data_IF_644258001188
#
_entry.id   IF_644258001188
#
_cell.length_a   1.000
_cell.length_b   1.000
_cell.length_c   1.000
_cell.angle_alpha   90.00
_cell.angle_beta   90.00
_cell.angle_gamma   90.00
#
_symmetry.space_group_name_H-M   'P 1'
#
loop_
_entity.id
_entity.type
_entity.pdbx_description
1 polymer ?
#
# COMPACT_ATOMS: atom_id res chain seq x y z
N UNK A 1 56.89 -30.09 22.15
CA UNK A 1 56.31 -28.96 21.06
C UNK A 1 54.67 -29.18 21.28
N UNK A 2 54.24 -27.97 21.61
CA UNK A 2 52.60 -27.68 21.91
C UNK A 2 52.23 -26.41 22.24
N UNK A 3 52.87 -25.36 22.06
CA UNK A 3 52.62 -23.76 22.58
C UNK A 3 52.34 -23.16 21.28
N UNK A 4 51.96 -23.32 20.24
CA UNK A 4 52.33 -22.59 19.04
C UNK A 4 50.30 -22.38 18.41
N UNK A 5 49.70 -23.54 18.65
CA UNK A 5 48.03 -23.72 18.30
C UNK A 5 47.00 -22.91 19.27
N UNK A 6 47.35 -22.80 20.71
CA UNK A 6 46.24 -21.70 21.67
C UNK A 6 46.61 -20.57 21.35
N UNK A 7 47.70 -19.74 20.96
CA UNK A 7 47.91 -18.53 20.54
C UNK A 7 47.43 -17.99 19.42
N UNK A 8 47.30 -18.45 18.26
CA UNK A 8 45.99 -18.40 16.94
C UNK A 8 45.27 -18.73 17.46
N UNK A 9 44.03 -19.74 17.87
CA UNK A 9 42.74 -19.84 17.85
C UNK A 9 42.61 -19.04 19.10
N UNK A 10 43.19 -18.19 19.91
CA UNK A 10 42.73 -17.29 20.70
C UNK A 10 42.69 -15.72 19.91
N UNK A 11 43.29 -15.46 18.97
CA UNK A 11 43.35 -14.38 18.05
C UNK A 11 42.48 -14.16 17.03
N UNK A 12 42.18 -15.79 16.89
CA UNK A 12 41.29 -15.75 15.58
C UNK A 12 39.67 -15.48 16.65
N UNK A 13 39.55 -16.03 17.86
CA UNK A 13 38.01 -15.79 18.51
C UNK A 13 38.09 -15.06 19.07
N UNK A 14 39.25 -13.59 19.50
CA UNK A 14 39.02 -12.27 19.49
C UNK A 14 38.56 -11.41 18.36
N UNK A 15 39.34 -12.19 17.30
CA UNK A 15 39.03 -11.43 15.74
C UNK A 15 37.71 -11.85 15.36
N UNK A 16 36.86 -13.06 15.89
CA UNK A 16 35.44 -12.94 15.49
C UNK A 16 34.35 -12.39 16.68
N UNK A 17 34.39 -12.73 17.71
CA UNK A 17 34.13 -11.58 18.79
C UNK A 17 34.12 -10.22 18.60
N UNK A 18 35.33 -9.52 18.29
CA UNK A 18 35.47 -8.32 17.35
C UNK A 18 34.36 -8.12 17.02
N UNK A 19 34.53 -9.03 15.37
CA UNK A 19 33.73 -8.74 14.11
C UNK A 19 32.00 -9.29 14.72
N UNK A 20 31.57 -10.03 15.67
CA UNK A 20 30.01 -10.02 15.94
C UNK A 20 29.71 -8.91 16.96
N UNK A 21 30.82 -7.84 18.03
CA UNK A 21 29.84 -7.15 18.45
C UNK A 21 29.85 -5.98 17.41
N UNK A 22 30.82 -6.05 16.03
CA UNK A 22 30.81 -4.68 15.16
C UNK A 22 29.61 -5.01 14.30
N UNK A 23 29.00 -5.98 14.39
CA UNK A 23 28.00 -6.67 13.56
C UNK A 23 26.74 -6.05 14.11
N UNK A 24 26.80 -6.48 15.55
CA UNK A 24 26.10 -6.39 16.60
C UNK A 24 25.25 -4.60 16.53
N UNK A 25 26.34 -4.17 16.88
CA UNK A 25 26.37 -2.77 17.00
C UNK A 25 25.93 -1.74 15.47
N UNK A 26 26.20 -2.53 14.57
CA UNK A 26 25.55 -2.19 13.36
C UNK A 26 24.17 -2.52 13.01
N UNK A 27 23.37 -3.64 13.34
CA UNK A 27 22.33 -3.90 13.14
C UNK A 27 20.82 -3.52 14.32
N UNK A 28 22.11 -2.92 15.44
CA UNK A 28 21.10 -2.37 16.61
C UNK A 28 21.15 -1.23 16.42
N UNK A 29 21.92 -0.35 15.44
CA UNK A 29 21.84 1.01 14.70
C UNK A 29 20.85 1.46 13.81
N UNK A 30 20.37 0.28 12.98
CA UNK A 30 19.52 0.76 11.73
C UNK A 30 18.23 0.99 12.61
N UNK A 31 17.41 1.92 12.00
CA UNK A 31 16.11 2.71 12.29
C UNK A 31 14.71 1.29 11.69
N UNK A 32 14.58 0.45 12.24
CA UNK A 32 13.44 -0.29 11.57
C UNK A 32 12.18 0.03 11.53
N UNK A 33 11.70 0.23 10.05
CA UNK A 33 10.28 0.73 10.12
C UNK A 33 9.22 -0.46 9.48
N UNK A 34 8.03 -0.58 10.53
CA UNK A 34 7.63 -1.76 9.90
C UNK A 34 6.05 -1.25 9.21
N UNK A 35 5.53 -1.82 7.86
CA UNK A 35 4.35 -1.29 7.41
C UNK A 35 3.00 -1.73 7.52
N UNK A 36 2.00 -1.67 8.43
CA UNK A 36 1.06 -2.28 8.78
C UNK A 36 -0.12 -1.61 8.22
N UNK A 37 -1.02 -2.68 8.15
CA UNK A 37 -2.65 -2.33 7.64
C UNK A 37 -3.28 -3.35 6.98
N UNK A 38 -4.54 -3.12 6.38
CA UNK A 38 -5.56 -4.15 6.17
C UNK A 38 -5.15 -4.33 4.70
N UNK A 39 -5.52 -4.78 4.20
CA UNK A 39 -5.92 -5.11 2.43
C UNK A 39 -5.70 -4.18 1.65
N UNK A 40 -5.27 -3.61 0.56
CA UNK A 40 -5.38 -2.79 -0.50
C UNK A 40 -4.96 -1.25 0.07
N UNK A 41 -4.60 -1.04 1.38
CA UNK A 41 -4.55 0.31 1.92
C UNK A 41 -3.24 1.09 0.90
N UNK A 42 -2.66 0.21 0.36
CA UNK A 42 -1.86 0.88 -0.77
C UNK A 42 0.00 1.22 0.36
N UNK A 43 0.05 0.22 1.41
CA UNK A 43 1.07 -0.46 2.02
C UNK A 43 3.04 -0.13 1.21
N UNK A 44 2.32 -1.18 0.06
CA UNK A 44 3.34 -1.47 -1.00
C UNK A 44 3.46 -0.91 -2.17
N UNK A 45 2.82 0.34 -2.37
CA UNK A 45 3.14 1.37 -2.69
C UNK A 45 3.76 2.38 -2.20
N UNK A 46 3.35 2.60 -0.98
CA UNK A 46 4.69 3.45 -0.08
C UNK A 46 5.84 3.14 -0.01
N UNK A 47 5.95 1.84 0.10
CA UNK A 47 7.13 0.91 -0.19
C UNK A 47 8.00 0.68 -1.62
N UNK A 48 7.23 0.74 -2.60
CA UNK A 48 7.71 0.82 -3.80
C UNK A 48 8.15 2.31 -4.18
N UNK A 49 7.83 3.55 -3.47
CA UNK A 49 7.82 4.97 -3.27
C UNK A 49 9.11 5.20 -2.55
N UNK A 50 9.27 4.72 -1.74
CA UNK A 50 11.27 4.49 -0.79
C UNK A 50 11.88 4.03 -1.57
N UNK A 51 11.80 3.13 -2.74
CA UNK A 51 12.90 2.53 -3.38
C UNK A 51 13.24 3.83 -4.92
N UNK A 52 11.79 4.70 -4.97
CA UNK A 52 12.00 5.46 -6.22
C UNK A 52 12.99 6.83 -5.41
N UNK A 53 12.44 7.02 -4.12
CA UNK A 53 13.15 8.25 -3.55
C UNK A 53 14.64 7.92 -3.55
N UNK A 54 14.85 6.80 -2.59
CA UNK A 54 16.06 6.86 -1.86
C UNK A 54 16.87 5.30 -2.41
N UNK A 55 16.18 4.58 -3.05
CA UNK A 55 16.94 3.22 -3.46
C UNK A 55 17.44 3.74 -5.12
N UNK A 56 18.02 2.50 -5.96
CA UNK A 56 18.45 3.06 -7.21
C UNK A 56 17.25 3.43 -8.35
N UNK A 57 17.17 3.88 -9.33
CA UNK A 57 16.24 4.11 -10.41
C UNK A 57 15.82 2.58 -11.16
N UNK A 58 14.77 2.07 -11.54
CA UNK A 58 14.64 1.27 -11.61
C UNK A 58 15.29 0.64 -13.06
N UNK A 59 16.16 -0.18 -13.20
CA UNK A 59 16.60 -0.32 -14.72
C UNK A 59 15.26 -0.80 -15.98
N UNK A 60 15.73 -0.85 -17.13
CA UNK A 60 14.53 -1.24 -18.02
C UNK A 60 14.19 -2.35 -17.72
N UNK A 61 14.97 -3.27 -17.10
CA UNK A 61 14.95 -4.75 -17.00
C UNK A 61 13.97 -5.00 -15.79
N UNK A 62 13.87 -4.15 -14.92
CA UNK A 62 12.74 -4.60 -13.90
C UNK A 62 11.43 -3.70 -14.25
N UNK A 63 11.53 -2.29 -15.36
CA UNK A 63 10.65 -2.32 -15.73
C UNK A 63 9.61 -3.47 -16.60
N UNK A 64 10.23 -3.89 -17.34
CA UNK A 64 10.04 -4.68 -18.26
C UNK A 64 9.14 -5.78 -17.67
N UNK A 65 9.83 -6.29 -16.34
CA UNK A 65 8.53 -7.20 -15.45
C UNK A 65 7.74 -7.16 -15.06
N UNK A 66 7.51 -5.99 -15.02
CA UNK A 66 6.24 -5.26 -14.55
C UNK A 66 5.35 -5.32 -15.78
N UNK A 67 5.19 -5.51 -17.24
CA UNK A 67 4.61 -5.20 -18.37
C UNK A 67 3.77 -6.41 -18.35
N UNK A 68 3.83 -7.51 -17.83
CA UNK A 68 2.67 -8.50 -17.69
C UNK A 68 1.78 -8.38 -16.41
N UNK A 69 2.43 -8.02 -15.69
CA UNK A 69 1.44 -7.82 -14.37
C UNK A 69 0.19 -6.42 -14.26
N UNK A 70 0.85 -5.78 -15.75
CA UNK A 70 0.00 -4.56 -15.85
C UNK A 70 -1.16 -4.93 -17.03
N UNK A 71 -0.96 -5.68 -17.94
CA UNK A 71 -1.31 -6.08 -18.77
C UNK A 71 -2.65 -7.46 -17.99
N UNK A 72 -2.31 -8.00 -17.42
CA UNK A 72 -3.51 -8.79 -16.49
C UNK A 72 -4.15 -8.33 -15.59
N UNK A 73 -3.48 -6.92 -14.91
CA UNK A 73 -4.24 -5.91 -14.41
C UNK A 73 -5.66 -5.51 -14.99
N UNK A 74 -5.29 -4.40 -16.20
CA UNK A 74 -6.04 -4.19 -17.13
C UNK A 74 -7.15 -5.04 -17.74
N UNK A 75 -6.84 -6.89 -18.19
CA UNK A 75 -7.55 -7.55 -18.50
C UNK A 75 -8.59 -8.31 -17.12
N UNK A 76 -8.05 -8.44 -16.44
CA UNK A 76 -8.91 -9.58 -15.15
C UNK A 76 -9.82 -8.29 -14.88
N UNK A 77 -9.42 -7.24 -14.73
CA UNK A 77 -10.34 -5.69 -13.83
C UNK A 77 -11.65 -5.51 -14.97
N UNK A 78 -11.08 -5.36 -15.99
CA UNK A 78 -12.49 -4.78 -16.93
C UNK A 78 -13.52 -6.03 -17.07
N UNK A 79 -12.70 -7.52 -17.24
CA UNK A 79 -13.59 -8.37 -16.95
C UNK A 79 -14.56 -8.87 -15.74
N UNK A 80 -14.04 -8.21 -14.73
CA UNK A 80 -14.18 -8.17 -13.18
C UNK A 80 -15.51 -6.89 -13.76
N UNK A 81 -15.46 -5.55 -13.93
CA UNK A 81 -16.69 -4.72 -14.21
C UNK A 81 -17.55 -5.37 -15.21
N UNK A 82 -17.07 -5.62 -16.54
CA UNK A 82 -17.98 -6.50 -17.46
C UNK A 82 -19.08 -7.60 -16.51
N UNK A 83 -18.64 -8.26 -15.82
CA UNK A 83 -19.33 -9.32 -15.04
C UNK A 83 -20.45 -9.41 -13.94
N UNK A 84 -20.11 -7.79 -13.44
CA UNK A 84 -20.42 -7.66 -12.54
C UNK A 84 -22.14 -7.11 -12.92
N UNK A 85 -21.52 -6.04 -14.63
CA UNK A 85 -22.91 -5.35 -14.60
C UNK A 85 -24.42 -5.97 -14.47
N UNK A 86 -24.67 -7.21 -15.49
CA UNK A 86 -25.68 -8.20 -14.56
C UNK A 86 -26.29 -7.87 -13.10
N UNK A 87 -25.81 -8.00 -12.58
CA UNK A 87 -26.18 -7.96 -10.98
C UNK A 87 -26.40 -6.22 -10.68
N UNK A 88 -25.58 -5.62 -10.59
CA UNK A 88 -25.91 -4.41 -10.92
C UNK A 88 -27.16 -3.69 -11.81
N UNK A 89 -27.62 -3.83 -12.90
CA UNK A 89 -28.89 -3.83 -13.35
C UNK A 89 -28.40 -2.18 -14.74
N UNK A 90 -26.69 -2.93 -14.86
CA UNK A 90 -26.56 -2.05 -16.02
C UNK A 90 -25.70 -2.61 -17.30
N UNK A 91 -26.34 -4.26 -17.38
CA UNK A 91 -26.13 -4.61 -18.63
C UNK A 91 -26.11 -4.49 -19.80
N UNK A 92 -27.70 -3.91 -20.16
CA UNK A 92 -28.66 -3.42 -20.83
C UNK A 92 -27.71 -1.96 -21.60
N UNK A 93 -27.21 -1.41 -20.64
CA UNK A 93 -26.83 -0.14 -20.98
C UNK A 93 -25.10 -0.37 -21.78
N UNK A 94 -24.70 -1.84 -22.11
CA UNK A 94 -23.62 -2.22 -22.36
C UNK A 94 -24.20 -2.25 -24.08
N UNK A 95 -23.06 -1.13 -24.58
CA UNK A 95 -23.55 -0.93 -26.18
C UNK A 95 -23.05 -1.96 -27.09
N UNK A 96 -21.47 -1.79 -27.13
CA UNK A 96 -20.73 -3.06 -28.04
C UNK A 96 -20.83 -4.32 -27.76
N UNK A 97 -21.74 -4.93 -27.72
CA UNK A 97 -21.75 -6.08 -27.66
C UNK A 97 -20.65 -7.22 -28.02
N UNK A 98 -20.18 -6.87 -29.63
CA UNK A 98 -19.54 -7.37 -29.87
C UNK A 98 -17.73 -7.45 -29.09
N UNK A 99 -17.35 -6.55 -28.51
CA UNK A 99 -16.55 -6.07 -27.89
C UNK A 99 -16.57 -6.86 -26.62
N UNK A 100 -17.49 -6.46 -26.08
CA UNK A 100 -18.22 -7.15 -24.90
C UNK A 100 -17.56 -8.42 -24.96
N UNK A 101 -18.38 -9.50 -26.12
CA UNK A 101 -17.61 -10.83 -26.41
C UNK A 101 -16.08 -10.87 -26.07
N UNK A 102 -15.66 -10.33 -27.04
CA UNK A 102 -14.49 -10.70 -27.12
C UNK A 102 -13.25 -10.31 -26.13
N UNK A 103 -13.92 -9.50 -25.36
CA UNK A 103 -13.25 -9.03 -23.75
C UNK A 103 -13.30 -10.13 -22.90
N UNK A 104 -14.70 -11.02 -22.54
CA UNK A 104 -14.81 -11.69 -21.87
C UNK A 104 -14.15 -12.88 -22.17
N UNK A 105 -13.84 -13.11 -23.44
CA UNK A 105 -13.41 -14.60 -24.11
C UNK A 105 -11.34 -14.47 -23.88
N UNK A 106 -10.72 -13.39 -23.45
CA UNK A 106 -8.93 -13.07 -23.50
C UNK A 106 -8.72 -13.77 -22.60
N UNK A 107 -8.02 -14.25 -22.31
CA UNK A 107 -7.37 -15.53 -21.06
C UNK A 107 -6.57 -14.01 -20.26
N UNK A 108 -6.94 -14.41 -19.18
CA UNK A 108 -6.39 -13.53 -17.42
C UNK A 108 -5.01 -13.34 -17.62
N UNK A 109 -4.05 -13.70 -18.42
CA UNK A 109 -2.68 -13.50 -18.72
C UNK A 109 -2.08 -13.09 -19.51
N UNK A 110 -3.06 -13.08 -20.81
CA UNK A 110 -2.75 -12.47 -22.24
C UNK A 110 -2.54 -11.34 -22.94
N UNK A 111 -1.34 -11.53 -23.40
CA UNK A 111 -0.58 -9.98 -23.56
C UNK A 111 -1.57 -8.95 -24.12
N UNK A 112 -1.74 -7.95 -23.90
CA UNK A 112 -2.20 -6.94 -24.62
C UNK A 112 -1.00 -6.35 -25.54
N UNK A 113 -2.06 -6.10 -27.19
CA UNK A 113 -1.58 -5.89 -28.14
C UNK A 113 -2.48 -4.77 -28.95
N UNK A 114 -2.11 -3.74 -29.94
CA UNK A 114 -3.17 -3.14 -30.20
C UNK A 114 -4.36 -3.36 -30.46
N UNK A 115 -4.20 -4.38 -31.40
CA UNK A 115 -5.95 -4.84 -31.41
C UNK A 115 -7.13 -5.35 -30.01
N UNK A 116 -6.07 -5.98 -28.95
CA UNK A 116 -6.85 -6.17 -27.89
C UNK A 116 -7.00 -4.80 -27.19
N UNK A 117 -6.09 -3.61 -27.30
CA UNK A 117 -5.89 -2.62 -26.52
C UNK A 117 -7.00 -1.62 -26.84
N UNK A 118 -7.39 -1.65 -28.16
CA UNK A 118 -8.77 -0.98 -28.93
C UNK A 118 -9.72 -1.28 -28.24
N UNK A 119 -10.48 -3.25 -28.08
CA UNK A 119 -11.13 -3.53 -27.31
C UNK A 119 -11.34 -3.29 -25.90
N UNK A 120 -10.14 -2.82 -24.89
CA UNK A 120 -10.18 -2.45 -23.66
C UNK A 120 -10.63 -0.98 -23.78
N UNK A 121 -10.43 0.02 -24.65
CA UNK A 121 -10.70 1.31 -24.89
C UNK A 121 -12.03 1.38 -25.59
N UNK A 122 -12.93 0.61 -26.17
CA UNK A 122 -14.23 0.53 -26.62
C UNK A 122 -14.43 0.22 -25.09
N UNK A 123 -14.60 -0.77 -24.81
CA UNK A 123 -15.61 -0.99 -23.48
C UNK A 123 -15.17 -0.03 -22.43
N UNK A 124 -14.51 0.14 -22.11
CA UNK A 124 -13.64 1.59 -21.13
C UNK A 124 -14.49 3.27 -21.12
N UNK A 125 -15.02 2.82 -22.96
CA UNK A 125 -15.77 4.62 -22.67
C UNK A 125 -17.06 3.73 -23.16
N UNK A 126 -17.61 2.61 -23.43
CA UNK A 126 -18.92 1.86 -23.37
C UNK A 126 -19.78 3.01 -22.22
N UNK A 127 -20.93 3.09 -22.12
CA UNK A 127 -22.12 3.68 -21.39
C UNK A 127 -21.82 2.62 -20.29
N UNK A 128 -22.21 1.59 -20.36
CA UNK A 128 -22.64 0.49 -19.59
C UNK A 128 -21.34 0.02 -18.56
N UNK A 129 -20.75 0.02 -19.20
CA UNK A 129 -19.11 -0.37 -18.39
C UNK A 129 -19.08 0.90 -17.46
N UNK A 130 -19.33 2.40 -17.92
CA UNK A 130 -18.89 3.55 -16.90
C UNK A 130 -19.88 3.34 -15.62
N UNK A 131 -21.01 3.38 -16.11
CA UNK A 131 -22.53 3.22 -15.15
C UNK A 131 -22.28 2.06 -13.85
N UNK A 132 -21.40 0.45 -14.59
CA UNK A 132 -20.89 -0.56 -13.71
C UNK A 132 -19.67 0.41 -12.99
N UNK A 133 -18.85 1.09 -13.63
CA UNK A 133 -17.55 1.61 -12.76
C UNK A 133 -17.95 3.01 -12.00
N UNK A 134 -19.16 3.42 -12.14
CA UNK A 134 -19.66 4.45 -10.51
C UNK A 134 -20.25 3.34 -9.89
N UNK A 135 -20.82 2.81 -9.88
CA UNK A 135 -21.10 1.10 -8.49
C UNK A 135 -19.91 0.95 -8.58
N UNK A 136 -18.88 1.01 -8.65
CA UNK A 136 -17.46 0.19 -7.94
C UNK A 136 -17.41 -0.16 -6.46
N UNK A 137 -18.09 0.66 -5.93
CA UNK A 137 -18.24 0.23 -4.19
C UNK A 137 -18.80 -0.94 -3.77
N UNK A 138 -19.68 -1.34 -4.96
CA UNK A 138 -20.50 -2.61 -4.86
C UNK A 138 -19.88 -4.43 -5.29
N UNK A 139 -18.76 -3.51 -5.60
CA UNK A 139 -17.68 -5.02 -5.96
C UNK A 139 -16.44 -4.79 -5.62
N UNK A 140 -15.63 -5.99 -5.83
CA UNK A 140 -14.49 -5.83 -5.56
C UNK A 140 -13.36 -5.37 -6.93
N UNK A 141 -12.99 -4.56 -6.80
CA UNK A 141 -12.16 -3.90 -7.80
C UNK A 141 -10.90 -2.82 -7.29
N UNK A 142 -9.99 -2.79 -8.35
CA UNK A 142 -8.61 -1.30 -7.71
C UNK A 142 -8.74 -0.34 -8.28
N UNK A 143 -9.09 0.79 -7.63
CA UNK A 143 -9.68 1.93 -8.01
C UNK A 143 -8.92 2.88 -9.19
N UNK A 144 -7.50 2.35 -8.85
CA UNK A 144 -6.53 2.99 -9.39
C UNK A 144 -6.25 2.17 -10.98
N UNK A 145 -6.75 1.54 -11.30
CA UNK A 145 -6.86 0.70 -12.48
C UNK A 145 -7.32 1.63 -13.73
N UNK A 146 -8.38 2.80 -13.12
CA UNK A 146 -8.80 3.50 -14.02
C UNK A 146 -7.59 4.65 -14.98
N UNK A 147 -6.27 4.61 -14.65
CA UNK A 147 -5.00 5.39 -15.20
C UNK A 147 -4.80 4.35 -15.95
N UNK A 148 -4.99 3.30 -16.26
CA UNK A 148 -4.53 2.30 -16.99
C UNK A 148 -5.18 2.20 -18.51
N UNK A 149 -6.73 2.13 -17.90
CA UNK A 149 -7.46 2.35 -18.67
C UNK A 149 -7.57 4.00 -19.89
N UNK A 150 -7.36 4.92 -19.05
CA UNK A 150 -7.17 5.87 -19.82
C UNK A 150 -5.75 5.79 -20.81
N UNK A 151 -4.62 5.29 -20.67
CA UNK A 151 -3.69 4.85 -21.38
C UNK A 151 -3.41 3.94 -22.00
N UNK A 152 -4.67 3.13 -22.01
CA UNK A 152 -4.47 1.37 -22.54
C UNK A 152 -3.81 1.47 -23.78
N UNK A 153 -4.27 2.16 -24.76
CA UNK A 153 -3.26 2.55 -26.12
C UNK A 153 -1.71 2.73 -25.99
N UNK A 154 -1.42 2.98 -25.56
CA UNK A 154 0.38 3.36 -25.09
C UNK A 154 0.33 2.33 -24.54
N UNK A 155 0.13 0.96 -23.66
CA UNK A 155 -0.07 0.43 -22.36
C UNK A 155 0.47 -0.98 -23.83
N UNK A 156 -0.58 -0.67 -24.52
CA UNK A 156 -0.57 -1.91 -25.57
C UNK A 156 0.19 -2.18 -26.84
N UNK A 157 0.54 -0.60 -27.21
CA UNK A 157 1.66 -0.93 -27.94
C UNK A 157 2.29 -1.68 -28.10
N UNK A 158 3.64 -2.30 -28.99
CA UNK A 158 4.51 -2.99 -29.21
C UNK A 158 5.92 -2.64 -28.56
N UNK A 159 6.34 -1.39 -28.68
CA UNK A 159 7.56 -1.06 -28.30
C UNK A 159 6.75 -0.31 -26.61
N UNK A 160 6.41 -0.78 -25.71
CA UNK A 160 5.72 0.09 -24.82
C UNK A 160 6.52 -0.75 -23.75
N UNK A 161 7.44 0.22 -23.07
CA UNK A 161 8.10 0.03 -21.65
C UNK A 161 7.44 0.79 -20.39
N UNK A 162 7.32 -0.18 -19.26
CA UNK A 162 6.16 0.38 -18.61
C UNK A 162 7.40 1.56 -17.94
N UNK A 163 7.14 2.63 -17.10
CA UNK A 163 6.93 3.85 -16.64
C UNK A 163 7.57 3.85 -14.65
N UNK A 164 8.62 4.31 -13.89
CA UNK A 164 8.33 3.94 -12.68
C UNK A 164 6.85 4.40 -12.09
N UNK A 165 6.13 5.17 -12.81
CA UNK A 165 4.57 5.94 -12.41
C UNK A 165 4.25 4.64 -12.50
N UNK A 166 4.14 3.82 -13.37
CA UNK A 166 2.91 2.50 -13.77
C UNK A 166 3.76 1.42 -12.73
N UNK A 167 4.96 1.17 -12.30
CA UNK A 167 5.84 0.20 -11.94
C UNK A 167 4.92 0.35 -10.29
N UNK A 168 4.40 2.16 -10.00
CA UNK A 168 3.84 2.48 -8.60
C UNK A 168 2.10 1.79 -8.65
N UNK A 169 2.04 1.80 -9.67
CA UNK A 169 0.03 2.10 -9.80
C UNK A 169 -0.48 0.62 -10.20
N UNK A 170 0.96 0.00 -10.86
CA UNK A 170 0.76 -1.83 -10.50
C UNK A 170 0.30 -2.44 -9.28
N UNK A 171 -1.05 -2.91 -9.67
CA UNK A 171 -1.17 -3.82 -8.78
C UNK A 171 -0.74 -4.94 -8.47
N UNK A 172 0.25 -5.69 -7.24
CA UNK A 172 1.00 -6.98 -7.10
C UNK A 172 0.66 -7.62 -5.80
N UNK A 173 -0.10 -8.20 -5.30
CA UNK A 173 -0.04 -9.05 -3.90
C UNK A 173 0.96 -9.76 -3.57
N UNK A 174 1.45 -8.42 -2.31
CA UNK A 174 2.23 -8.71 -1.21
C UNK A 174 1.78 -10.20 -0.44
N UNK A 175 2.83 -11.35 -1.07
CA UNK A 175 2.93 -12.72 -0.04
C UNK A 175 4.10 -12.32 0.50
N UNK A 176 3.91 -12.91 2.04
CA UNK A 176 5.13 -12.70 3.01
C UNK A 176 5.57 -11.29 3.71
N UNK A 177 7.16 -11.36 3.35
CA UNK A 177 7.56 -10.32 4.06
C UNK A 177 8.72 -9.88 3.14
N UNK A 178 8.74 -8.01 2.78
CA UNK A 178 9.60 -8.21 1.75
C UNK A 178 10.72 -6.89 2.78
N UNK A 179 11.42 -6.87 2.61
CA UNK A 179 12.50 -6.11 3.01
C UNK A 179 13.69 -5.00 2.30
N UNK A 180 14.12 -4.10 2.16
CA UNK A 180 14.76 -2.84 1.29
C UNK A 180 15.33 -2.65 2.70
N UNK A 181 16.70 -1.98 2.43
CA UNK A 181 17.87 -1.03 3.52
C UNK A 181 17.66 0.40 2.33
N UNK A 182 17.40 1.54 3.21
CA UNK A 182 17.91 2.53 2.59
C UNK A 182 19.04 3.45 3.72
N UNK A 183 20.24 4.20 2.87
CA UNK A 183 20.99 5.12 3.49
C UNK A 183 20.54 6.47 3.38
N UNK A 184 19.80 7.29 4.36
CA UNK A 184 19.07 8.94 4.37
C UNK A 184 19.84 9.14 4.99
N UNK A 185 20.52 10.47 4.95
CA UNK A 185 21.00 11.84 6.01
C UNK A 185 22.02 10.95 7.30
N UNK A 186 22.74 9.48 6.42
CA UNK A 186 23.65 8.99 7.41
C UNK A 186 23.12 8.33 8.36
N UNK A 187 21.75 7.60 7.94
CA UNK A 187 21.43 6.83 9.06
C UNK A 187 21.21 6.02 8.17
N UNK A 188 20.86 4.19 8.54
CA UNK A 188 20.37 3.59 7.70
C UNK A 188 18.85 2.89 8.43
N UNK A 189 17.96 3.11 7.55
CA UNK A 189 16.75 2.94 7.42
C UNK A 189 16.16 1.37 6.82
N UNK A 190 15.90 0.71 7.71
CA UNK A 190 15.34 -0.68 7.44
C UNK A 190 13.77 -1.09 7.26
N UNK A 191 13.05 -1.24 6.11
CA UNK A 191 12.29 -0.58 5.81
C UNK A 191 11.39 -2.24 5.62
N UNK A 192 9.93 -2.88 6.16
CA UNK A 192 9.69 -3.85 6.26
C UNK A 192 8.23 -3.74 5.22
N UNK A 193 7.73 -4.49 3.72
CA UNK A 193 6.26 -4.47 3.62
C UNK A 193 6.03 -5.77 3.67
N UNK A 194 5.22 -5.92 4.46
CA UNK A 194 4.01 -7.15 5.13
C UNK A 194 2.40 -7.17 4.17
N UNK A 195 1.76 -8.73 3.96
CA UNK A 195 0.84 -8.85 3.11
C UNK A 195 -0.05 -8.52 4.27
N UNK A 196 -1.23 -7.58 3.80
CA UNK A 196 -2.02 -6.95 4.46
C UNK A 196 -3.16 -7.53 5.20
N UNK A 197 -3.79 -8.63 3.96
CA UNK A 197 -4.81 -9.48 4.18
C UNK A 197 -4.86 -10.56 5.52
N UNK A 198 -6.30 -10.89 5.99
CA UNK A 198 -6.23 -11.58 6.88
C UNK A 198 -5.48 -13.01 7.33
N UNK A 199 -5.12 -13.45 6.26
CA UNK A 199 -4.35 -14.88 6.29
C UNK A 199 -2.85 -14.66 6.30
N UNK A 200 -2.52 -13.45 5.65
CA UNK A 200 -1.24 -12.68 6.21
C UNK A 200 -0.45 -12.65 7.22
N UNK A 201 -1.56 -11.58 7.62
CA UNK A 201 -1.11 -11.42 9.44
C UNK A 201 -0.20 -12.24 10.35
N UNK A 202 -0.38 -13.37 10.26
CA UNK A 202 -0.19 -14.53 11.01
C UNK A 202 1.84 -14.58 10.78
N UNK A 203 2.13 -14.16 9.47
CA UNK A 203 3.53 -13.89 9.77
C UNK A 203 4.16 -11.99 9.76
N UNK A 204 3.27 -11.58 10.43
CA UNK A 204 3.56 -10.28 10.96
C UNK A 204 4.05 -10.23 12.08
N UNK A 205 4.03 -11.09 12.90
CA UNK A 205 4.83 -11.46 14.35
C UNK A 205 6.64 -11.28 14.05
N UNK A 206 6.99 -12.41 12.42
CA UNK A 206 8.46 -12.34 12.24
C UNK A 206 9.22 -10.74 12.57
N UNK A 207 8.43 -9.61 12.35
CA UNK A 207 9.37 -8.35 12.13
C UNK A 207 8.61 -7.92 13.37
N UNK A 208 8.20 -7.87 14.47
CA UNK A 208 7.62 -7.21 15.59
C UNK A 208 9.16 -6.93 16.60
N UNK A 209 9.94 -7.81 16.38
CA UNK A 209 11.17 -7.78 17.15
C UNK A 209 11.95 -6.18 16.54
N UNK A 210 12.28 -5.09 18.08
CA UNK A 210 13.39 -3.93 17.90
C UNK A 210 12.49 -2.80 16.66
N UNK A 211 11.06 -2.76 16.55
CA UNK A 211 10.67 -2.20 15.67
C UNK A 211 10.53 -0.70 16.00
N UNK A 212 11.54 0.21 15.32
CA UNK A 212 11.63 1.73 15.86
C UNK A 212 10.48 2.03 15.36
N UNK A 213 9.57 2.11 14.25
CA UNK A 213 8.57 3.05 14.11
C UNK A 213 7.76 1.85 13.31
N UNK A 214 6.63 1.98 13.49
CA UNK A 214 4.98 1.75 13.00
C UNK A 214 4.70 2.24 12.07
N UNK A 215 4.71 2.55 11.00
CA UNK A 215 3.55 3.08 9.77
C UNK A 215 2.35 2.58 8.97
N UNK A 216 1.44 3.00 10.25
CA UNK A 216 -0.40 2.18 10.07
C UNK A 216 -0.77 2.68 8.61
N UNK A 217 -1.50 2.27 7.61
CA UNK A 217 -1.80 2.15 6.08
C UNK A 217 -3.11 2.69 6.18
N UNK A 218 -4.59 3.07 6.49
CA UNK A 218 -5.31 3.26 6.23
C UNK A 218 -6.14 3.86 5.09
N UNK A 219 -6.44 3.40 4.26
CA UNK A 219 -7.32 3.91 2.52
C UNK A 219 -8.56 4.96 3.06
N UNK A 220 -8.49 6.06 3.29
CA UNK A 220 -9.49 6.86 3.75
C UNK A 220 -10.35 7.01 2.72
N UNK A 221 -10.56 6.54 1.44
CA UNK A 221 -11.06 6.82 0.64
C UNK A 221 -12.35 5.18 0.53
N UNK A 222 -11.86 4.59 0.95
CA UNK A 222 -12.28 2.68 1.31
C UNK A 222 -13.47 2.50 2.20
N UNK A 223 -14.42 4.08 2.62
CA UNK A 223 -15.31 3.87 3.80
C UNK A 223 -16.63 3.71 3.41
N UNK A 224 -16.74 3.05 2.16
CA UNK A 224 -17.73 2.43 1.66
C UNK A 224 -18.06 1.45 0.97
N UNK A 225 -16.72 0.56 1.12
CA UNK A 225 -15.86 -0.71 0.45
C UNK A 225 -15.91 -1.45 1.46
N UNK A 226 -16.19 -2.96 0.88
CA UNK A 226 -16.53 -4.19 1.68
C UNK A 226 -14.81 -4.90 1.46
N UNK A 227 -14.34 -5.95 2.15
CA UNK A 227 -12.73 -6.64 2.42
C UNK A 227 -13.20 -7.85 0.75
N UNK A 228 -11.87 -7.92 0.35
CA UNK A 228 -11.81 -9.03 -0.79
C UNK A 228 -12.13 -10.40 -0.10
N UNK A 229 -12.02 -10.61 0.92
CA UNK A 229 -12.07 -11.91 1.94
C UNK A 229 -13.26 -12.18 2.74
N UNK A 230 -13.74 -11.16 3.15
CA UNK A 230 -15.27 -10.98 4.12
C UNK A 230 -15.98 -9.45 3.47
N UNK A 231 -17.16 -10.14 2.11
CA UNK A 231 -17.92 -9.00 1.81
C UNK A 231 -18.82 -8.45 2.81
N UNK A 232 -19.14 -8.97 3.70
CA UNK A 232 -19.75 -8.89 4.99
C UNK A 232 -19.21 -7.26 5.61
N UNK A 233 -17.66 -7.31 5.97
CA UNK A 233 -17.35 -6.40 6.37
C UNK A 233 -16.92 -5.21 5.59
N UNK A 234 -17.03 -4.22 6.41
CA UNK A 234 -16.52 -2.72 5.99
C UNK A 234 -14.75 -2.42 5.89
N UNK A 235 -14.04 -1.95 4.70
CA UNK A 235 -12.45 -2.09 5.05
C UNK A 235 -12.30 -0.91 5.48
N UNK A 236 -13.12 0.33 5.92
CA UNK A 236 -12.75 1.57 7.06
C UNK A 236 -12.49 1.10 8.27
N UNK A 237 -14.03 0.06 9.03
CA UNK A 237 -14.11 -0.76 9.79
C UNK A 237 -13.25 -1.47 10.11
N UNK A 238 -12.56 -2.71 9.05
CA UNK A 238 -11.47 -3.51 9.61
C UNK A 238 -10.02 -2.64 9.87
N UNK A 239 -9.76 -1.78 8.94
CA UNK A 239 -8.54 -0.93 8.88
C UNK A 239 -8.73 -0.12 10.68
N UNK A 240 -10.15 0.20 11.36
CA UNK A 240 -9.71 1.01 12.41
C UNK A 240 -9.98 -0.66 14.02
N UNK A 241 -10.13 -1.59 13.27
CA UNK A 241 -10.53 -2.49 14.05
C UNK A 241 -8.93 -3.04 14.46
N UNK A 242 -8.13 -3.11 13.22
CA UNK A 242 -6.88 -3.48 13.33
C UNK A 242 -5.75 -2.55 13.79
N UNK A 243 -5.60 -1.38 13.65
CA UNK A 243 -5.37 -0.12 14.33
C UNK A 243 -5.47 0.01 16.00
N UNK A 244 -6.62 -0.64 16.52
CA UNK A 244 -7.02 -0.70 17.96
C UNK A 244 -5.64 -1.70 18.28
N UNK A 245 -5.88 -3.17 17.31
CA UNK A 245 -4.98 -4.43 18.16
C UNK A 245 -3.37 -4.47 17.42
N UNK A 246 -3.07 -3.46 16.93
CA UNK A 246 -1.76 -3.27 16.55
C UNK A 246 -1.27 -1.96 17.62
N UNK A 247 -2.03 -0.48 17.57
CA UNK A 247 -1.53 0.25 18.24
C UNK A 247 -1.61 0.12 19.69
N UNK A 248 -1.81 -0.62 20.19
CA UNK A 248 -1.87 -0.85 21.77
C UNK A 248 -1.30 -2.43 21.81
N UNK A 249 -0.64 -3.09 21.23
CA UNK A 249 0.20 -3.86 21.23
C UNK A 249 1.29 -3.91 22.24
N UNK A 250 1.63 -4.73 23.13
CA UNK A 250 2.68 -4.59 23.72
C UNK A 250 4.13 -4.70 23.19
N UNK A 251 4.18 -5.32 22.35
CA UNK A 251 5.66 -5.38 20.62
C UNK A 251 5.66 -3.79 20.31
N UNK A 252 4.64 -3.16 20.22
CA UNK A 252 5.16 -1.74 19.81
C UNK A 252 4.75 -0.47 20.88
N UNK A 253 5.37 -1.03 21.96
CA UNK A 253 4.96 -0.29 23.41
C UNK A 253 6.15 0.75 23.73
N UNK A 254 7.49 0.88 22.99
CA UNK A 254 8.32 1.85 22.76
C UNK A 254 8.67 2.31 21.05
N UNK A 255 7.87 1.40 20.06
CA UNK A 255 7.68 2.11 18.72
C UNK A 255 6.83 3.42 18.65
N UNK A 256 7.34 4.53 17.47
CA UNK A 256 6.65 5.55 17.20
C UNK A 256 5.61 4.63 16.47
N UNK A 257 4.32 5.31 16.89
CA UNK A 257 2.74 4.96 15.64
C UNK A 257 2.40 6.02 14.89
N UNK A 258 2.74 5.73 13.32
CA UNK A 258 2.44 7.09 12.55
C UNK A 258 0.94 6.24 11.59
N UNK A 259 0.02 7.33 11.62
CA UNK A 259 -1.08 6.88 10.92
C UNK A 259 -0.88 7.43 9.40
N UNK A 260 -0.62 6.66 8.42
CA UNK A 260 -1.23 7.39 7.38
C UNK A 260 -2.55 7.11 6.67
N UNK A 261 -3.11 8.27 6.41
CA UNK A 261 -4.79 8.11 5.91
C UNK A 261 -4.32 8.21 4.25
N UNK A 262 -4.15 6.92 3.66
CA UNK A 262 -3.80 7.14 2.12
C UNK A 262 -5.17 7.15 1.45
N UNK A 263 -4.92 7.45 0.11
CA UNK A 263 -5.30 7.63 -1.26
C UNK A 263 -6.68 9.19 -0.77
N UNK A 264 -6.21 9.71 -0.41
CA UNK A 264 -6.96 10.86 -0.40
C UNK A 264 -7.40 11.84 -0.97
N UNK A 265 -6.56 11.56 -2.07
CA UNK A 265 -6.90 12.16 -3.63
C UNK A 265 -8.52 11.38 -4.32
N UNK A 266 -8.80 10.06 -4.20
CA UNK A 266 -9.66 9.17 -4.25
C UNK A 266 -10.90 9.92 -3.66
N UNK A 267 -10.30 9.80 -2.16
CA UNK A 267 -11.72 10.26 -0.88
C UNK A 267 -12.05 11.98 -1.55
N UNK A 268 -11.08 12.54 -1.76
CA UNK A 268 -12.08 14.00 -2.05
C UNK A 268 -12.69 14.09 -3.27
N UNK A 269 -12.68 13.11 -4.53
CA UNK A 269 -12.86 12.78 -5.56
C UNK A 269 -14.47 12.18 -5.05
N UNK A 270 -14.53 11.57 -4.04
CA UNK A 270 -15.63 10.24 -3.90
C UNK A 270 -16.50 11.25 -3.09
N UNK A 271 -16.23 12.15 -1.92
CA UNK A 271 -17.15 12.48 -0.92
C UNK A 271 -18.11 13.31 -1.00
N UNK A 272 -17.68 14.06 -2.44
CA UNK A 272 -19.09 14.93 -3.09
C UNK A 272 -19.74 13.74 -3.35
N UNK A 273 -19.67 12.92 -4.24
CA UNK A 273 -20.96 12.26 -4.73
C UNK A 273 -21.48 10.72 -3.63
N UNK A 274 -20.43 10.27 -2.98
CA UNK A 274 -20.89 9.58 -2.08
C UNK A 274 -20.95 9.92 -0.45
N UNK A 275 -22.06 10.05 0.52
CA UNK A 275 -22.34 10.50 1.77
C UNK A 275 -21.63 9.51 2.35
N UNK A 276 -20.58 9.79 3.71
CA UNK A 276 -20.18 8.82 4.40
C UNK A 276 -21.45 8.30 5.33
N UNK A 277 -22.44 9.00 5.52
CA UNK A 277 -23.37 9.15 6.61
C UNK A 277 -24.47 7.52 6.17
N UNK A 278 -23.96 7.46 4.58
CA UNK A 278 -25.25 6.20 3.88
C UNK A 278 -23.97 5.11 4.16
N UNK A 279 -22.88 4.71 4.95
CA UNK A 279 -22.25 3.68 5.01
C UNK A 279 -23.04 3.38 6.66
N UNK A 280 -23.18 2.50 7.22
CA UNK A 280 -24.38 2.09 7.99
C UNK A 280 -22.95 2.25 9.46
N UNK A 281 -21.58 1.85 9.11
CA UNK A 281 -20.57 1.69 10.58
C UNK A 281 -20.07 3.22 10.40
N UNK A 282 -21.35 4.16 9.54
CA UNK A 282 -20.63 5.93 9.56
C UNK A 282 -21.76 6.60 9.98
N UNK A 283 -22.77 6.22 10.27
CA UNK A 283 -23.87 6.79 9.93
C UNK A 283 -24.25 8.06 11.03
N UNK A 284 -23.02 7.94 11.87
CA UNK A 284 -22.85 9.22 12.65
C UNK A 284 -22.41 10.17 12.18
N UNK A 285 -21.74 10.00 10.89
CA UNK A 285 -21.21 10.96 10.31
C UNK A 285 -22.25 12.10 10.15
N UNK A 286 -21.69 13.79 10.83
CA UNK A 286 -22.73 14.82 10.21
C UNK A 286 -22.12 16.21 9.56
N UNK A 287 -20.99 15.65 9.25
CA UNK A 287 -20.09 16.72 8.10
C UNK A 287 -20.43 17.05 6.68
N UNK A 288 -21.62 16.32 6.20
CA UNK A 288 -21.92 16.38 4.78
C UNK A 288 -20.78 16.18 3.80
N UNK A 289 -20.47 16.56 2.41
CA UNK A 289 -19.83 16.45 1.74
C UNK A 289 -17.99 17.76 1.80
N UNK A 290 -17.90 17.96 3.00
CA UNK A 290 -16.84 18.55 3.39
C UNK A 290 -15.82 17.92 3.32
N UNK A 291 -14.97 17.72 2.72
CA UNK A 291 -13.28 17.24 2.80
C UNK A 291 -12.59 17.13 4.15
N UNK A 292 -12.11 17.92 4.41
CA UNK A 292 -11.74 18.78 5.77
C UNK A 292 -13.09 17.66 6.83
N UNK A 293 -14.08 17.76 6.90
CA UNK A 293 -15.02 17.70 8.00
C UNK A 293 -14.89 16.40 8.17
N UNK A 294 -14.99 15.50 6.71
CA UNK A 294 -14.33 14.20 6.71
C UNK A 294 -13.27 13.19 7.22
N UNK A 295 -12.24 14.27 6.65
CA UNK A 295 -10.80 13.75 7.03
C UNK A 295 -10.57 13.70 8.44
N UNK A 296 -11.33 14.94 9.16
CA UNK A 296 -11.02 15.27 10.91
C UNK A 296 -12.08 14.13 11.26
N UNK A 297 -13.06 13.57 10.86
CA UNK A 297 -13.57 12.71 11.38
C UNK A 297 -13.15 11.20 11.55
N UNK A 298 -12.55 10.74 10.39
CA UNK A 298 -11.60 9.85 10.57
C UNK A 298 -10.40 9.34 11.17
N UNK A 299 -9.62 10.91 11.33
CA UNK A 299 -8.74 11.10 12.08
C UNK A 299 -9.21 10.71 13.49
N UNK A 300 -10.16 11.69 13.85
CA UNK A 300 -10.66 11.48 15.16
C UNK A 300 -11.06 10.07 15.50
N UNK A 301 -11.54 9.44 14.65
CA UNK A 301 -12.04 7.78 14.94
C UNK A 301 -10.49 7.22 15.60
N UNK A 302 -9.51 7.07 14.47
CA UNK A 302 -8.34 6.66 14.84
C UNK A 302 -7.79 6.86 16.15
N UNK A 303 -7.62 8.45 16.89
CA UNK A 303 -6.93 8.70 17.75
C UNK A 303 -7.77 8.22 18.78
N UNK A 304 -9.45 8.36 19.02
CA UNK A 304 -9.91 7.14 20.34
C UNK A 304 -9.30 6.31 20.24
N UNK A 305 -8.78 5.29 19.26
CA UNK A 305 -8.41 4.13 19.46
C UNK A 305 -6.85 3.76 20.34
N UNK A 306 -6.20 4.87 20.44
CA UNK A 306 -5.05 5.12 21.17
C UNK A 306 -5.15 5.00 22.54
N UNK A 307 -5.01 3.99 23.48
CA UNK A 307 -5.15 3.84 24.81
C UNK A 307 -3.30 4.18 25.47
N UNK A 308 -2.95 4.43 24.83
CA UNK A 308 -1.76 4.61 25.63
C UNK A 308 -1.13 6.71 25.26
N UNK A 309 -0.25 6.79 26.41
CA UNK A 309 0.12 8.15 26.38
C UNK A 309 1.10 8.41 25.05
N UNK A 310 1.61 7.77 24.32
CA UNK A 310 2.10 8.10 22.83
C UNK A 310 1.49 9.34 22.00
N UNK A 311 2.06 10.06 21.54
CA UNK A 311 1.34 10.83 20.76
C UNK A 311 1.39 10.38 19.31
N UNK A 312 0.02 11.13 19.01
CA UNK A 312 -0.46 10.91 18.13
C UNK A 312 -0.44 11.46 16.65
N UNK A 313 0.57 10.93 15.80
CA UNK A 313 1.14 11.08 14.61
C UNK A 313 -0.02 10.54 13.31
N UNK A 314 -0.17 11.86 12.41
CA UNK A 314 -1.16 11.25 11.35
C UNK A 314 -1.01 11.88 10.04
N UNK A 315 -0.47 11.32 8.85
CA UNK A 315 -0.55 11.94 7.31
C UNK A 315 -1.92 11.83 6.77
N UNK A 316 -2.16 13.05 5.97
CA UNK A 316 -2.81 12.63 5.11
C UNK A 316 -1.98 12.43 3.38
N UNK A 317 -2.07 11.00 3.05
CA UNK A 317 -1.11 10.63 1.96
C UNK A 317 -1.86 10.30 0.67
N UNK A 318 -1.48 10.76 -0.77
CA UNK A 318 -1.11 9.77 -2.04
C UNK A 318 0.04 9.40 -2.21
N UNK A 319 -0.27 7.66 -2.01
CA UNK A 319 0.76 7.11 -2.24
C UNK A 319 1.76 6.67 -3.78
N UNK A 320 1.12 7.06 -4.77
CA UNK A 320 1.40 7.69 -6.03
C UNK A 320 1.80 8.65 -6.27
N UNK A 321 1.68 9.62 -5.54
CA UNK A 321 2.24 10.88 -5.61
C UNK A 321 3.57 11.12 -4.72
N UNK A 322 4.81 10.67 -5.68
CA UNK A 322 5.94 11.08 -4.84
C UNK A 322 6.57 12.21 -4.22
N UNK A 323 5.88 13.29 -4.45
CA UNK A 323 6.09 14.43 -3.98
C UNK A 323 5.69 14.60 -2.34
N UNK A 324 4.49 14.04 -2.98
CA UNK A 324 3.32 13.70 -0.98
C UNK A 324 4.26 12.53 -0.14
N UNK A 325 4.44 11.35 -0.98
CA UNK A 325 5.18 10.70 0.38
C UNK A 325 6.35 11.29 0.44
N UNK A 326 7.48 11.76 0.07
CA UNK A 326 8.70 12.16 -0.26
C UNK A 326 8.74 13.47 1.62
N UNK A 327 7.71 14.39 0.94
CA UNK A 327 7.19 15.23 2.06
C UNK A 327 7.02 14.90 3.64
N UNK A 328 6.11 13.86 3.44
CA UNK A 328 5.22 12.97 4.42
C UNK A 328 6.37 12.13 5.33
N UNK A 329 7.21 11.88 4.62
CA UNK A 329 8.32 10.71 5.06
C UNK A 329 9.30 11.83 5.77
N UNK A 330 9.91 13.02 5.32
CA UNK A 330 10.55 13.74 5.98
C UNK A 330 10.37 14.16 7.65
N UNK A 331 9.44 14.23 7.28
CA UNK A 331 8.42 14.54 8.98
C UNK A 331 8.17 13.79 9.82
N UNK A 332 8.56 12.23 8.94
CA UNK A 332 8.41 11.17 9.55
C UNK A 332 9.79 10.59 10.24
N UNK A 333 10.54 10.69 9.37
CA UNK A 333 12.02 10.32 9.59
C UNK A 333 12.23 11.88 11.08
N UNK A 334 11.97 12.87 10.88
CA UNK A 334 12.57 14.12 12.18
C UNK A 334 12.05 13.34 13.40
N UNK A 335 10.86 13.05 13.66
CA UNK A 335 10.07 12.44 14.28
C UNK A 335 10.43 11.33 15.14
N UNK A 336 10.81 10.52 13.92
CA UNK A 336 11.62 9.11 14.42
C UNK A 336 12.88 9.11 15.23
N UNK A 337 13.84 10.21 14.67
CA UNK A 337 15.14 10.67 15.31
C UNK A 337 15.36 11.12 16.28
N UNK A 338 14.13 12.13 16.42
CA UNK A 338 13.78 12.90 18.11
C UNK A 338 13.44 11.98 19.21
N UNK A 339 12.18 10.76 18.80
CA UNK A 339 12.03 9.82 19.59
C UNK A 339 12.87 8.79 20.37
N UNK A 340 13.83 8.55 18.74
CA UNK A 340 14.69 7.61 19.63
C UNK A 340 16.12 8.16 19.77
N UNK A 341 16.20 9.29 20.21
CA UNK A 341 17.48 10.37 20.86
C UNK A 341 17.19 10.52 22.38
N UNK A 342 15.25 10.51 22.45
CA UNK A 342 15.36 10.76 23.92
C UNK A 342 15.16 9.43 24.28
N UNK A 343 14.49 8.35 23.65
CA UNK A 343 14.47 7.25 24.40
C UNK A 343 15.88 6.25 25.08
N UNK A 344 17.13 7.02 24.10
CA UNK A 344 18.74 7.12 24.20
C UNK A 344 19.22 7.94 25.43
N UNK A 345 18.11 8.38 26.12
CA UNK A 345 18.93 9.56 26.86
C UNK A 345 20.00 10.62 26.58
N UNK A 346 19.71 10.67 25.43
CA UNK A 346 20.56 12.53 24.75
C UNK A 346 19.48 13.16 24.63
N UNK A 347 18.47 13.35 25.21
CA UNK A 347 17.10 14.87 25.53
C UNK A 347 16.68 14.41 26.49
#
# INVERSE_FOLDING_TARGET
>A
MGCGSSSEEAKKSKETEKMLEEMYDIENNKIKLLLLGAGESGKSTIFKQMKVLYGKEPTRAELMEVKPVIHANIINTMKAIISEAPRLGTDEKIVDQESKKKMLEMDDDEALNPERGAIVKKMWTDPGVQATWDLRAEYQVVESISKFFDEVEVIAAEDYCPTSQHMLTARVRTSGIVTESYVIDGNTFEMYDVGGQRNERKKWIHCFDNVTAVIFVGAISEYNQKLFEDTSTNRMKEALDLYDEVSNNRYFEKSSMLLFLNKKDLFEEKISKVPIQDTPDFADYTGGADYKAGCDYFIEKFRQLNKTDREFYYHLTCATDTSNVKMVFNTCKDIILKNNLKDSGFL
#
